data_IF_106460090135
#
_entry.id   IF_106460090135
#
_cell.length_a   1.000
_cell.length_b   1.000
_cell.length_c   1.000
_cell.angle_alpha   90.00
_cell.angle_beta   90.00
_cell.angle_gamma   90.00
#
_symmetry.space_group_name_H-M   'P 1'
#
loop_
_entity.id
_entity.type
_entity.pdbx_description
1 polymer ?
#
# COMPACT_ATOMS: atom_id res chain seq x y z
N UNK A 1 -18.40 20.78 10.04
CA UNK A 1 -19.42 20.67 9.61
C UNK A 1 -19.63 19.61 10.59
N UNK A 2 -18.99 19.28 11.78
CA UNK A 2 -19.43 18.66 13.12
C UNK A 2 -19.15 17.41 13.05
N UNK A 3 -18.12 16.78 12.43
CA UNK A 3 -18.51 15.70 12.23
C UNK A 3 -17.59 15.05 13.44
N UNK A 4 -17.51 13.65 14.55
CA UNK A 4 -16.63 14.13 15.12
C UNK A 4 -15.68 12.83 14.41
N UNK A 5 -14.38 12.62 15.20
CA UNK A 5 -13.48 11.52 14.67
C UNK A 5 -13.11 11.04 15.98
N UNK A 6 -12.86 9.34 15.80
CA UNK A 6 -12.17 8.54 16.79
C UNK A 6 -11.40 8.02 16.38
N UNK A 7 -10.18 7.99 16.71
CA UNK A 7 -8.84 7.26 16.40
C UNK A 7 -8.87 6.07 17.29
N UNK A 8 -8.14 5.07 17.35
CA UNK A 8 -7.63 3.82 18.11
C UNK A 8 -9.02 3.22 18.52
N UNK A 9 -10.09 2.95 17.63
CA UNK A 9 -11.30 2.54 17.65
C UNK A 9 -11.21 1.28 16.93
N UNK A 10 -11.19 0.01 17.24
CA UNK A 10 -11.24 -1.04 16.51
C UNK A 10 -12.94 -1.45 16.24
N UNK A 11 -13.36 -1.87 14.96
CA UNK A 11 -14.61 -2.17 14.83
C UNK A 11 -14.37 -3.65 15.44
N UNK A 12 -15.42 -4.37 15.86
CA UNK A 12 -15.21 -5.77 15.92
C UNK A 12 -15.97 -6.68 15.46
N UNK A 13 -17.78 -5.98 15.47
CA UNK A 13 -18.51 -6.27 14.53
C UNK A 13 -19.67 -5.23 13.93
N UNK A 14 -20.52 -5.51 12.81
CA UNK A 14 -21.34 -4.84 12.35
C UNK A 14 -23.09 -5.49 12.95
N UNK A 15 -23.73 -4.52 13.68
CA UNK A 15 -24.65 -5.62 14.35
C UNK A 15 -25.78 -5.28 13.47
N UNK A 16 -26.72 -6.37 13.44
CA UNK A 16 -27.76 -6.48 12.02
C UNK A 16 -28.75 -6.81 13.04
N UNK A 17 -30.25 -6.25 12.76
CA UNK A 17 -31.54 -6.72 13.51
C UNK A 17 -32.78 -6.50 12.39
N UNK A 18 -33.30 -7.37 12.51
CA UNK A 18 -34.40 -7.23 10.98
C UNK A 18 -33.84 -7.08 9.54
N UNK A 19 -32.66 -7.38 9.11
CA UNK A 19 -32.24 -7.44 7.90
C UNK A 19 -31.39 -5.62 7.91
N UNK A 20 -31.19 -5.15 8.75
CA UNK A 20 -30.93 -3.72 8.69
C UNK A 20 -29.53 -3.73 9.66
N UNK A 21 -28.58 -2.82 9.46
CA UNK A 21 -27.39 -2.77 10.26
C UNK A 21 -27.88 -1.52 10.98
N UNK A 22 -27.63 -1.42 12.47
CA UNK A 22 -27.83 -0.89 13.45
C UNK A 22 -27.14 -0.21 14.67
N UNK A 23 -26.29 -0.83 14.39
CA UNK A 23 -25.12 -0.68 15.53
C UNK A 23 -23.97 -1.11 14.99
N UNK A 24 -22.64 -0.37 15.72
CA UNK A 24 -21.32 -1.30 15.62
C UNK A 24 -21.00 -1.71 17.17
N UNK A 25 -20.35 -2.79 16.91
CA UNK A 25 -19.36 -2.98 18.47
C UNK A 25 -18.21 -2.35 18.30
N UNK A 26 -17.26 -1.51 19.32
CA UNK A 26 -16.19 -0.90 19.25
C UNK A 26 -15.56 -0.75 20.69
N UNK A 27 -14.63 -1.71 20.86
CA UNK A 27 -13.65 -1.58 21.76
C UNK A 27 -15.02 -2.24 23.07
N UNK A 28 -15.83 -3.41 22.41
CA UNK A 28 -16.97 -3.74 23.27
C UNK A 28 -17.99 -3.10 23.98
N UNK A 29 -17.95 -1.85 23.36
CA UNK A 29 -19.09 -0.45 23.26
C UNK A 29 -20.24 -1.20 22.07
N UNK A 30 -21.37 -1.04 22.25
CA UNK A 30 -22.09 -0.94 21.21
C UNK A 30 -22.66 0.60 21.24
N UNK A 31 -22.39 1.24 19.97
CA UNK A 31 -22.65 2.63 18.89
C UNK A 31 -23.93 2.58 18.12
N UNK A 32 -24.63 3.16 18.22
CA UNK A 32 -25.99 3.03 17.51
C UNK A 32 -26.07 3.91 16.34
N UNK A 33 -26.15 3.82 15.36
CA UNK A 33 -26.43 4.39 14.05
C UNK A 33 -26.90 4.22 12.86
N UNK A 34 -28.08 5.08 12.27
CA UNK A 34 -29.20 4.96 11.20
C UNK A 34 -28.41 4.10 9.99
N UNK A 35 -27.40 5.06 9.84
CA UNK A 35 -26.32 4.50 8.22
C UNK A 35 -24.90 3.80 8.76
N UNK A 36 -24.39 3.12 8.37
CA UNK A 36 -22.98 2.86 8.38
C UNK A 36 -22.32 2.78 7.03
N UNK A 37 -21.46 3.53 6.71
CA UNK A 37 -20.46 3.83 5.57
C UNK A 37 -19.37 2.64 5.67
N UNK A 38 -18.72 1.60 5.55
CA UNK A 38 -17.26 1.13 5.17
C UNK A 38 -16.64 1.51 4.35
N UNK A 39 -15.22 2.42 5.04
CA UNK A 39 -14.28 2.54 4.03
C UNK A 39 -12.84 1.34 4.28
N UNK A 40 -13.51 0.68 4.99
CA UNK A 40 -12.39 -0.53 5.09
C UNK A 40 -12.40 -1.33 3.78
N UNK A 41 -11.26 -2.43 4.10
CA UNK A 41 -11.16 -3.24 2.74
C UNK A 41 -12.56 -4.30 2.79
N UNK A 42 -13.22 -4.91 1.52
CA UNK A 42 -14.12 -5.29 1.00
C UNK A 42 -14.68 -6.71 2.17
N UNK A 43 -13.60 -7.63 2.08
CA UNK A 43 -13.51 -8.71 2.85
C UNK A 43 -13.59 -8.91 3.91
N UNK A 44 -12.82 -7.68 4.57
CA UNK A 44 -12.51 -7.74 6.45
C UNK A 44 -13.84 -6.74 6.36
N UNK A 45 -14.52 -6.12 5.70
CA UNK A 45 -16.26 -5.62 5.98
C UNK A 45 -17.05 -6.40 6.74
N UNK A 46 -16.74 -7.54 5.45
CA UNK A 46 -17.75 -8.74 5.54
C UNK A 46 -17.38 -9.73 6.75
N UNK A 47 -16.08 -10.01 7.17
CA UNK A 47 -16.10 -10.29 7.88
C UNK A 47 -16.60 -10.13 9.34
N UNK A 48 -16.30 -8.38 9.55
CA UNK A 48 -18.02 -7.63 10.44
C UNK A 48 -18.70 -8.31 10.93
N UNK A 49 -19.47 -8.84 9.67
CA UNK A 49 -20.96 -9.17 9.95
C UNK A 49 -21.23 -10.78 10.47
N UNK A 50 -22.30 -11.68 10.66
CA UNK A 50 -22.12 -12.71 10.66
C UNK A 50 -22.50 -13.26 9.79
N UNK A 51 -21.66 -14.65 9.46
CA UNK A 51 -21.88 -15.18 8.65
C UNK A 51 -22.81 -16.00 7.13
N UNK A 52 -24.17 -15.85 7.52
CA UNK A 52 -25.29 -15.79 7.22
C UNK A 52 -25.77 -14.66 6.52
N UNK A 53 -25.09 -13.52 6.59
CA UNK A 53 -25.47 -12.10 6.31
C UNK A 53 -24.57 -11.80 5.34
N UNK A 54 -23.56 -12.32 5.12
CA UNK A 54 -22.07 -11.93 3.72
C UNK A 54 -22.78 -12.27 2.66
N UNK A 55 -22.32 -11.67 1.85
CA UNK A 55 -22.95 -11.10 0.21
C UNK A 55 -21.86 -12.40 -0.44
N UNK A 56 -20.54 -12.75 -0.37
CA UNK A 56 -19.35 -13.47 -0.79
C UNK A 56 -19.41 -15.04 0.26
N UNK A 57 -19.08 -16.12 -0.08
CA UNK A 57 -18.27 -17.18 0.17
C UNK A 57 -16.57 -16.89 0.46
N UNK A 58 -15.74 -17.35 1.41
CA UNK A 58 -14.77 -17.46 1.33
C UNK A 58 -14.23 -18.13 -0.22
N UNK A 59 -14.49 -19.25 -0.17
CA UNK A 59 -14.16 -19.89 -1.73
C UNK A 59 -14.64 -19.06 -2.68
N UNK A 60 -15.43 -17.96 -2.84
CA UNK A 60 -15.51 -17.22 -3.76
C UNK A 60 -14.43 -16.06 -3.84
N UNK A 61 -13.80 -15.19 -2.85
CA UNK A 61 -13.05 -14.32 -2.25
C UNK A 61 -11.44 -15.19 -3.11
N UNK A 62 -10.81 -16.47 -2.23
CA UNK A 62 -10.11 -16.96 -2.44
C UNK A 62 -9.57 -17.03 -4.20
N UNK A 63 -10.78 -17.29 -5.05
CA UNK A 63 -11.11 -17.50 -6.53
C UNK A 63 -10.71 -16.51 -7.61
N UNK A 64 -10.69 -14.72 -6.75
CA UNK A 64 -10.82 -13.52 -7.31
C UNK A 64 -9.61 -13.20 -7.60
N UNK A 65 -9.15 -12.81 -8.66
CA UNK A 65 -8.36 -11.67 -8.96
C UNK A 65 -8.40 -10.86 -8.59
N UNK A 66 -6.94 -10.21 -7.60
CA UNK A 66 -7.11 -8.84 -7.03
C UNK A 66 -6.41 -7.87 -7.66
N UNK A 67 -6.50 -6.65 -7.20
CA UNK A 67 -5.75 -5.70 -8.44
C UNK A 67 -4.35 -5.60 -7.22
N UNK A 68 -2.97 -5.73 -7.94
CA UNK A 68 -2.07 -5.35 -7.39
C UNK A 68 -1.57 -4.70 -5.79
N UNK A 69 -0.95 -5.42 -5.28
CA UNK A 69 -0.28 -4.82 -3.77
C UNK A 69 0.63 -4.03 -4.71
N UNK A 70 2.14 -3.64 -3.22
CA UNK A 70 3.28 -2.88 -3.59
C UNK A 70 3.92 -3.30 -2.60
N UNK A 71 5.12 -3.05 -3.22
CA UNK A 71 6.32 -2.51 -1.95
C UNK A 71 6.55 -0.92 -2.69
N UNK A 72 6.81 -0.47 -1.21
CA UNK A 72 6.70 1.25 -0.68
C UNK A 72 7.94 1.50 -0.49
N UNK A 73 8.66 2.27 -0.70
CA UNK A 73 9.59 3.04 0.17
C UNK A 73 9.69 4.44 0.14
N UNK A 74 9.44 4.67 1.47
CA UNK A 74 9.71 6.78 1.76
C UNK A 74 11.01 6.71 2.23
N UNK A 75 12.12 7.25 1.48
CA UNK A 75 13.53 8.05 1.50
C UNK A 75 13.71 9.33 1.33
N UNK A 76 13.97 9.72 2.37
CA UNK A 76 14.41 11.28 2.81
C UNK A 76 16.31 11.17 2.46
N UNK A 77 16.78 11.93 1.29
CA UNK A 77 17.95 12.15 0.95
C UNK A 77 18.71 13.75 1.65
N UNK A 78 19.66 13.90 2.13
CA UNK A 78 20.02 15.06 2.45
C UNK A 78 21.31 15.74 1.29
N UNK A 79 20.27 15.65 -0.11
CA UNK A 79 20.60 16.46 -1.43
C UNK A 79 19.24 16.49 -2.32
N UNK A 80 19.20 17.57 -3.29
CA UNK A 80 18.32 17.60 -3.93
C UNK A 80 18.56 16.73 -5.44
N UNK A 81 17.81 15.70 -5.78
CA UNK A 81 17.57 14.74 -7.06
C UNK A 81 17.24 15.56 -7.98
N UNK A 82 18.35 15.62 -9.20
CA UNK A 82 18.73 15.86 -10.55
C UNK A 82 17.25 14.64 -11.83
N UNK A 83 17.19 15.57 -12.29
CA UNK A 83 16.78 14.98 -13.90
C UNK A 83 15.90 13.99 -13.50
N UNK A 84 15.11 14.53 -12.23
CA UNK A 84 13.13 13.74 -12.25
C UNK A 84 12.30 14.67 -12.24
N UNK A 85 11.05 14.18 -12.53
CA UNK A 85 9.61 15.11 -12.53
C UNK A 85 9.30 14.81 -11.30
N UNK A 86 8.51 15.53 -10.32
CA UNK A 86 7.69 15.27 -9.61
C UNK A 86 6.80 13.67 -9.51
N UNK A 87 6.52 13.27 -10.54
CA UNK A 87 5.92 11.84 -10.66
C UNK A 87 6.73 10.69 -12.11
N UNK A 88 7.39 10.40 -11.72
CA UNK A 88 8.42 9.80 -12.81
C UNK A 88 8.32 8.01 -13.20
N UNK A 89 8.32 7.91 -14.17
CA UNK A 89 7.55 5.84 -14.31
C UNK A 89 9.26 5.49 -14.88
N UNK A 90 9.49 4.32 -14.21
CA UNK A 90 10.73 4.22 -14.68
C UNK A 90 10.06 2.25 -15.50
N UNK A 91 10.17 2.39 -16.70
CA UNK A 91 9.35 1.80 -17.86
C UNK A 91 10.60 1.62 -18.89
N UNK A 92 11.66 0.83 -18.02
CA UNK A 92 12.90 0.59 -18.70
C UNK A 92 13.46 -1.39 -18.71
N UNK A 93 11.73 -1.59 -18.62
CA UNK A 93 12.09 -3.18 -18.68
C UNK A 93 10.93 -3.67 -19.22
N UNK A 94 10.42 -4.85 -19.50
CA UNK A 94 9.06 -5.75 -20.44
C UNK A 94 7.92 -5.21 -19.24
N UNK A 95 6.67 -4.64 -19.99
CA UNK A 95 5.95 -4.69 -19.25
C UNK A 95 5.14 -5.69 -19.15
N UNK A 96 4.64 -6.06 -20.06
CA UNK A 96 4.00 -7.64 -20.31
C UNK A 96 4.46 -9.11 -19.41
N UNK A 97 6.24 -8.50 -18.98
CA UNK A 97 6.76 -9.82 -18.34
C UNK A 97 6.09 -9.20 -16.66
N UNK A 98 6.30 -8.20 -16.26
CA UNK A 98 5.93 -7.72 -14.82
C UNK A 98 4.39 -8.16 -14.94
N UNK A 99 3.64 -7.73 -15.67
CA UNK A 99 1.96 -7.54 -15.70
C UNK A 99 1.89 -9.25 -15.23
N UNK A 100 2.64 -10.42 -16.39
CA UNK A 100 2.23 -11.30 -15.95
C UNK A 100 3.19 -12.25 -14.89
N UNK A 101 3.63 -11.90 -13.94
CA UNK A 101 4.47 -11.63 -12.65
C UNK A 101 3.28 -11.44 -11.55
N UNK A 102 2.25 -10.41 -11.96
CA UNK A 102 1.36 -10.03 -10.53
C UNK A 102 0.21 -10.82 -11.13
N UNK A 103 -0.75 -11.13 -12.01
CA UNK A 103 -1.62 -11.68 -12.70
C UNK A 103 -1.61 -13.32 -12.79
N UNK A 104 -0.68 -13.63 -13.45
CA UNK A 104 -1.36 -15.22 -13.93
C UNK A 104 0.20 -15.86 -13.18
N UNK A 105 1.33 -15.60 -13.17
CA UNK A 105 2.13 -15.84 -12.13
C UNK A 105 2.40 -15.48 -11.04
N UNK A 106 1.45 -15.54 -10.03
CA UNK A 106 2.16 -14.63 -8.70
C UNK A 106 3.49 -14.87 -8.03
N UNK A 107 4.52 -13.78 -8.35
CA UNK A 107 5.79 -13.91 -8.01
C UNK A 107 6.78 -12.33 -7.67
N UNK A 108 7.69 -12.47 -7.32
CA UNK A 108 8.48 -10.95 -7.12
C UNK A 108 9.25 -10.79 -8.74
N UNK A 109 8.72 -9.62 -9.30
CA UNK A 109 9.26 -9.35 -10.36
C UNK A 109 10.87 -9.45 -10.81
N UNK A 110 11.54 -10.05 -11.69
CA UNK A 110 12.87 -10.66 -11.76
C UNK A 110 13.29 -8.92 -11.73
N UNK A 111 12.69 -8.15 -13.04
CA UNK A 111 13.32 -6.85 -13.31
C UNK A 111 11.61 -5.78 -13.29
N UNK A 112 11.95 -5.52 -11.92
CA UNK A 112 10.34 -4.48 -11.57
C UNK A 112 10.44 -3.00 -12.16
N UNK A 113 9.14 -2.88 -12.96
CA UNK A 113 8.87 -1.80 -13.30
C UNK A 113 8.66 -1.21 -11.86
N UNK A 114 8.67 0.36 -11.84
CA UNK A 114 8.34 1.33 -10.86
C UNK A 114 8.35 3.05 -10.74
N UNK A 115 7.69 3.59 -10.06
CA UNK A 115 7.16 4.34 -9.89
C UNK A 115 7.81 5.44 -8.70
N UNK A 116 8.11 6.57 -9.54
CA UNK A 116 9.06 7.48 -8.20
C UNK A 116 8.33 8.81 -8.20
N UNK A 117 8.28 9.22 -6.90
CA UNK A 117 7.51 10.97 -6.56
C UNK A 117 8.36 11.36 -5.51
N UNK A 118 8.54 12.74 -6.33
CA UNK A 118 9.60 13.69 -5.46
C UNK A 118 8.52 15.16 -5.20
N UNK A 119 8.05 15.11 -4.02
CA UNK A 119 6.88 15.84 -3.64
C UNK A 119 7.64 17.46 -3.75
N UNK A 120 8.90 17.44 -3.02
CA UNK A 120 9.56 18.86 -2.72
C UNK A 120 10.19 19.45 -3.73
N UNK A 121 9.87 18.71 -5.04
CA UNK A 121 10.06 19.38 -6.52
C UNK A 121 8.84 20.79 -6.90
N UNK A 122 7.88 19.88 -6.44
CA UNK A 122 6.72 21.11 -6.10
C UNK A 122 5.99 21.69 -5.17
N UNK A 123 6.19 21.49 -4.01
CA UNK A 123 6.15 21.90 -2.75
C UNK A 123 7.21 21.34 -1.81
N UNK A 124 7.95 22.77 -1.70
CA UNK A 124 9.04 22.77 -0.95
C UNK A 124 8.88 22.50 0.73
N UNK A 125 7.93 22.20 0.93
CA UNK A 125 7.26 22.31 2.56
C UNK A 125 7.66 20.72 2.87
N UNK A 126 7.68 19.87 2.00
CA UNK A 126 7.61 18.68 2.31
C UNK A 126 9.05 17.68 2.52
N UNK A 127 9.86 19.15 2.36
CA UNK A 127 11.40 18.60 2.84
C UNK A 127 11.95 20.03 3.31
N UNK A 128 12.93 19.37 3.78
CA UNK A 128 13.95 20.16 4.68
C UNK A 128 14.55 21.68 3.44
N UNK A 129 14.43 22.25 3.57
CA UNK A 129 16.14 23.10 2.73
C UNK A 129 17.36 22.23 2.12
N UNK A 130 17.02 22.10 0.80
CA UNK A 130 18.54 21.32 0.40
C UNK A 130 18.32 20.04 0.51
N UNK A 131 17.42 19.61 0.98
CA UNK A 131 17.01 18.03 0.87
C UNK A 131 15.79 17.81 0.25
N UNK A 132 15.88 16.55 -0.17
CA UNK A 132 14.77 15.79 -1.33
C UNK A 132 13.66 14.99 -0.39
N UNK A 133 12.14 14.73 0.05
CA UNK A 133 11.82 13.21 0.26
C UNK A 133 11.24 12.51 -1.08
N UNK A 134 11.29 11.51 -1.27
CA UNK A 134 11.20 10.85 -2.16
C UNK A 134 9.84 9.56 -1.71
N UNK A 135 9.03 9.04 -2.57
CA UNK A 135 8.28 7.79 -2.63
C UNK A 135 8.90 6.71 -3.66
N UNK A 136 9.15 5.67 -3.30
CA UNK A 136 9.31 4.74 -4.49
C UNK A 136 7.90 3.86 -4.50
N UNK A 137 7.43 3.30 -5.42
CA UNK A 137 6.00 1.71 -5.68
C UNK A 137 6.78 1.11 -6.85
N UNK A 138 7.00 -0.40 -6.52
CA UNK A 138 6.78 -1.32 -6.59
C UNK A 138 5.82 -1.98 -6.95
N UNK A 139 5.03 -2.37 -8.27
CA UNK A 139 3.58 -2.65 -8.24
C UNK A 139 3.99 -4.39 -8.00
N UNK A 140 3.26 -5.44 -6.80
CA UNK A 140 3.65 -6.67 -6.70
C UNK A 140 2.06 -7.45 -6.89
N UNK A 141 2.35 -8.55 -6.91
CA UNK A 141 1.28 -9.76 -6.54
C UNK A 141 0.65 -9.60 -5.24
N UNK A 142 -0.66 -9.66 -4.80
CA UNK A 142 -1.28 -10.03 -3.26
C UNK A 142 -0.58 -11.42 -2.74
N UNK A 143 -0.81 -10.91 -1.16
CA UNK A 143 -0.47 -12.73 -0.76
C UNK A 143 0.90 -13.43 -1.27
N UNK A 144 1.76 -12.64 -1.72
CA UNK A 144 3.05 -13.07 -2.19
C UNK A 144 4.03 -13.11 -0.07
N UNK A 145 5.08 -13.55 -1.16
CA UNK A 145 6.29 -13.88 0.46
C UNK A 145 6.39 -12.38 0.89
N UNK A 146 6.49 -11.72 1.63
CA UNK A 146 7.09 -10.90 2.12
C UNK A 146 8.34 -11.15 3.19
N UNK A 147 9.85 -10.37 3.20
CA UNK A 147 10.80 -10.94 3.98
C UNK A 147 11.45 -8.92 4.11
N UNK A 148 11.96 -8.89 4.83
CA UNK A 148 12.92 -7.97 4.79
C UNK A 148 14.14 -8.03 3.86
N UNK A 149 14.53 -9.07 4.00
CA UNK A 149 15.52 -9.56 3.16
C UNK A 149 15.30 -8.94 1.66
N UNK A 150 14.16 -9.69 1.22
CA UNK A 150 13.03 -9.17 -0.21
C UNK A 150 13.07 -7.73 -0.45
N UNK A 151 12.50 -6.89 0.63
CA UNK A 151 12.76 -5.62 0.81
C UNK A 151 14.07 -4.74 0.66
N UNK A 152 15.00 -5.22 1.05
CA UNK A 152 16.10 -4.98 0.67
C UNK A 152 16.85 -4.96 -0.55
N UNK A 153 16.69 -6.10 -0.80
CA UNK A 153 16.99 -6.43 -2.11
C UNK A 153 16.51 -6.38 -2.99
N UNK A 154 15.08 -6.28 -3.51
CA UNK A 154 14.36 -4.83 -4.30
C UNK A 154 14.88 -3.27 -4.27
N UNK A 155 15.46 -2.78 -2.81
CA UNK A 155 15.74 -1.37 -2.59
C UNK A 155 16.80 -1.24 -3.44
N UNK A 156 17.61 -2.11 -3.88
CA UNK A 156 18.82 -1.98 -4.22
C UNK A 156 18.52 -2.41 -6.11
N UNK A 157 17.90 -3.47 -6.38
CA UNK A 157 17.30 -3.35 -7.82
C UNK A 157 17.21 -2.49 -8.16
N UNK A 158 16.36 -1.12 -7.39
CA UNK A 158 15.56 0.21 -8.15
C UNK A 158 16.79 1.03 -7.82
N UNK A 159 17.62 1.03 -6.67
CA UNK A 159 18.64 2.01 -6.73
C UNK A 159 19.61 1.96 -7.75
N UNK A 160 19.76 0.92 -8.18
CA UNK A 160 21.25 1.22 -8.93
C UNK A 160 20.75 1.39 -10.59
N UNK A 161 19.04 0.92 -10.70
CA UNK A 161 18.53 1.84 -12.13
C UNK A 161 18.31 2.95 -11.95
N UNK A 162 18.33 3.03 -10.93
CA UNK A 162 17.48 5.45 -10.35
C UNK A 162 18.68 5.28 -10.87
N UNK A 163 20.28 5.53 -10.30
CA UNK A 163 21.16 5.93 -10.20
C UNK A 163 22.30 5.91 -11.86
N UNK A 164 21.12 4.39 -12.69
CA UNK A 164 21.91 4.61 -13.94
C UNK A 164 21.51 5.42 -14.77
N UNK A 165 20.02 5.94 -14.48
CA UNK A 165 18.87 6.71 -15.52
C UNK A 165 19.04 8.05 -15.21
N UNK A 166 19.35 8.37 -13.98
CA UNK A 166 19.85 9.51 -13.42
C UNK A 166 21.26 10.20 -13.73
N UNK A 167 21.79 9.27 -13.98
CA UNK A 167 23.51 9.35 -13.80
C UNK A 167 23.62 10.16 -12.77
N UNK A 168 23.27 9.68 -11.45
CA UNK A 168 23.49 10.32 -9.93
C UNK A 168 23.64 9.03 -9.36
N UNK A 169 24.82 9.38 -8.21
CA UNK A 169 24.91 8.82 -6.84
C UNK A 169 24.05 9.54 -6.05
N UNK A 170 23.21 8.31 -5.52
CA UNK A 170 21.86 9.16 -4.63
C UNK A 170 22.56 8.08 -3.18
N UNK A 171 22.50 7.20 -3.21
CA UNK A 171 22.82 6.18 -2.12
C UNK A 171 23.10 6.68 -0.91
N UNK A 172 24.05 7.49 -0.90
CA UNK A 172 25.18 7.85 0.21
C UNK A 172 24.66 9.27 0.71
N UNK A 173 23.57 9.55 0.26
CA UNK A 173 22.88 10.35 0.81
C UNK A 173 21.39 10.49 1.42
N UNK A 174 21.07 8.82 1.49
CA UNK A 174 19.95 8.42 2.00
C UNK A 174 20.19 8.55 4.12
N UNK A 175 19.39 9.64 4.06
CA UNK A 175 19.07 9.96 5.69
C UNK A 175 18.08 9.21 6.34
N UNK A 176 17.48 8.82 5.68
CA UNK A 176 16.03 7.98 6.11
C UNK A 176 15.28 7.02 5.19
N UNK A 177 15.12 5.80 5.48
CA UNK A 177 14.61 5.04 4.67
C UNK A 177 13.57 4.52 5.71
N UNK A 178 12.00 3.64 5.01
CA UNK A 178 11.04 2.86 5.45
C UNK A 178 10.34 2.26 4.34
N UNK A 179 10.07 1.20 4.92
CA UNK A 179 9.46 0.42 3.91
C UNK A 179 8.33 -0.19 4.04
N UNK A 180 6.99 -0.11 3.16
CA UNK A 180 5.87 -0.52 3.51
C UNK A 180 5.55 -1.67 2.11
N UNK A 181 4.77 -2.88 2.77
CA UNK A 181 4.56 -3.84 1.36
C UNK A 181 3.52 -5.05 1.84
N UNK A 182 3.19 -6.21 1.48
CA UNK A 182 1.84 -6.92 1.64
C UNK A 182 2.11 -7.41 3.48
N UNK A 183 2.65 -7.48 4.01
CA UNK A 183 2.23 -7.68 5.23
C UNK A 183 1.86 -6.52 5.80
N UNK A 184 2.43 -5.10 5.77
CA UNK A 184 2.04 -4.16 6.42
C UNK A 184 0.56 -3.82 5.72
N UNK A 185 -0.12 -3.60 4.74
CA UNK A 185 -1.04 -3.61 4.66
C UNK A 185 -1.97 -4.96 5.17
N UNK A 186 -1.97 -5.85 5.33
CA UNK A 186 -2.51 -6.66 6.05
C UNK A 186 -2.41 -6.66 7.46
N UNK A 187 -1.47 -6.30 8.16
CA UNK A 187 -1.87 -5.90 9.52
C UNK A 187 -2.11 -4.26 10.07
N UNK A 188 -1.98 -3.52 9.09
CA UNK A 188 -2.79 -2.10 8.92
C UNK A 188 -3.85 -1.87 8.66
N UNK A 189 -4.27 -2.14 7.35
CA UNK A 189 -5.60 -2.11 7.31
C UNK A 189 -6.23 -2.99 6.61
N UNK A 190 -6.17 -4.16 7.31
CA UNK A 190 -7.04 -5.37 7.30
C UNK A 190 -7.08 -5.73 5.60
N UNK A 191 -6.51 -5.53 4.88
CA UNK A 191 -6.20 -5.55 3.28
C UNK A 191 -6.12 -7.24 3.44
N UNK A 192 -7.20 -7.78 2.39
CA UNK A 192 -6.91 -9.04 1.69
C UNK A 192 -5.95 -9.41 1.12
N UNK A 193 -5.65 -10.56 1.28
CA UNK A 193 -3.64 -10.96 0.51
C UNK A 193 -2.98 -9.92 0.35
N UNK A 194 -3.20 -8.14 1.05
CA UNK A 194 -2.19 -7.20 1.39
C UNK A 194 -2.10 -6.41 0.00
#
# INVERSE_FOLDING_TARGET
LGVKFETNSNIEKIIVENKKAVALQINGKRIEADIILSGADYHHTETLLDKNLRQYSENYWDKKTFAPSSLLFYVGFNKKIENVSHHTLFFDSDFDVHAKDIYDEPKWPESPLFYANFPSLTDPSTAPEGMESAFFLIPLAPGIEDTEALREEYFYKIMDRFESVTGQEVRKNIIFKNSFCVKDFKSTYNSYKG
#
